data_IF_281915671389
#
_entry.id   IF_281915671389
#
_cell.length_a   1.000
_cell.length_b   1.000
_cell.length_c   1.000
_cell.angle_alpha   90.00
_cell.angle_beta   90.00
_cell.angle_gamma   90.00
#
_symmetry.space_group_name_H-M   'P 1'
#
loop_
_entity.id
_entity.type
_entity.pdbx_description
1 polymer ?
#
# COMPACT_ATOMS: atom_id res chain seq x y z
N UNK A 1 -19.76 11.00 -2.29
CA UNK A 1 -18.42 10.07 -2.70
C UNK A 1 -17.16 11.45 -3.25
N UNK A 2 -17.74 12.71 -3.11
CA UNK A 2 -16.50 13.77 -2.77
C UNK A 2 -15.35 13.89 -1.89
N UNK A 3 -16.01 13.26 -0.77
CA UNK A 3 -14.82 13.14 0.43
C UNK A 3 -14.28 12.04 0.88
N UNK A 4 -15.02 10.67 0.76
CA UNK A 4 -14.76 9.50 0.82
C UNK A 4 -13.72 8.86 -0.13
N UNK A 5 -13.66 9.44 -1.75
CA UNK A 5 -12.25 8.87 -2.09
C UNK A 5 -11.00 10.04 -1.62
N UNK A 6 -10.69 11.41 -1.66
CA UNK A 6 -9.77 11.79 -1.18
C UNK A 6 -9.16 11.60 0.37
N UNK A 7 -9.98 10.44 1.20
CA UNK A 7 -9.80 10.66 2.56
C UNK A 7 -9.20 9.18 2.44
N UNK A 8 -9.41 8.37 1.81
CA UNK A 8 -9.06 6.91 1.85
C UNK A 8 -7.59 6.71 0.65
N UNK A 9 -7.92 7.66 -0.73
CA UNK A 9 -6.14 7.95 -1.40
C UNK A 9 -5.09 8.72 -0.36
N UNK A 10 -5.80 9.91 0.13
CA UNK A 10 -5.04 10.44 1.19
C UNK A 10 -4.07 9.58 1.78
N UNK A 11 -5.12 8.86 2.46
CA UNK A 11 -4.53 8.25 3.99
C UNK A 11 -3.30 6.60 3.54
N UNK A 12 -3.62 6.46 1.86
CA UNK A 12 -2.79 5.41 1.31
C UNK A 12 -1.65 5.83 0.80
N UNK A 13 -1.59 7.46 0.14
CA UNK A 13 -0.48 8.15 0.27
C UNK A 13 0.08 8.29 1.48
N UNK A 14 -0.05 8.76 2.59
CA UNK A 14 0.33 9.19 3.84
C UNK A 14 1.00 8.03 4.39
N UNK A 15 0.66 6.66 4.71
CA UNK A 15 1.03 5.45 5.10
C UNK A 15 2.35 5.09 3.96
N UNK A 16 1.84 5.30 2.72
CA UNK A 16 2.97 4.52 1.63
C UNK A 16 4.17 5.51 1.67
N UNK A 17 4.07 7.03 2.18
CA UNK A 17 5.06 7.54 2.52
C UNK A 17 6.08 7.09 3.37
N UNK A 18 5.13 7.34 4.86
CA UNK A 18 6.04 6.66 6.43
C UNK A 18 7.18 5.18 5.66
N UNK A 19 5.95 4.40 4.67
CA UNK A 19 6.73 2.89 4.70
C UNK A 19 7.68 2.93 3.93
N UNK A 20 8.03 3.84 2.94
CA UNK A 20 8.82 4.29 1.89
C UNK A 20 9.72 4.89 2.56
N UNK A 21 9.53 5.90 3.14
CA UNK A 21 10.87 6.27 4.59
C UNK A 21 12.09 4.98 5.26
N UNK A 22 10.93 4.37 6.08
CA UNK A 22 11.50 3.09 6.96
C UNK A 22 12.00 2.00 5.87
N UNK A 23 11.46 1.54 4.93
CA UNK A 23 11.95 0.58 3.83
C UNK A 23 13.24 1.15 3.34
N UNK A 24 13.13 2.47 3.04
CA UNK A 24 14.38 2.83 1.96
C UNK A 24 15.45 3.26 2.90
N UNK A 25 15.77 3.88 4.19
CA UNK A 25 16.45 3.75 5.54
C UNK A 25 16.98 2.75 5.88
N UNK A 26 16.17 1.19 5.50
CA UNK A 26 16.82 0.06 6.30
C UNK A 26 17.60 -0.56 5.36
N UNK A 27 17.44 -0.36 3.74
CA UNK A 27 18.19 -0.86 2.63
C UNK A 27 19.12 0.10 2.26
N UNK A 28 19.03 1.70 2.96
CA UNK A 28 20.35 2.61 2.90
C UNK A 28 21.31 1.80 3.83
N UNK A 29 20.81 1.56 5.36
CA UNK A 29 21.56 0.57 6.19
C UNK A 29 22.32 -0.88 6.13
N UNK A 30 21.45 -1.50 5.15
CA UNK A 30 21.35 -2.80 4.76
C UNK A 30 22.57 -2.82 4.06
N UNK A 31 22.51 -1.54 2.52
CA UNK A 31 23.71 -1.65 2.11
C UNK A 31 25.45 -1.16 2.28
N UNK A 32 25.17 -0.38 3.23
CA UNK A 32 26.30 0.78 3.80
C UNK A 32 26.93 -0.47 4.82
N UNK A 33 26.70 -1.20 5.60
CA UNK A 33 27.13 -2.30 7.04
C UNK A 33 27.01 -3.42 6.46
N UNK A 34 26.04 -3.66 5.81
CA UNK A 34 25.31 -5.43 5.37
C UNK A 34 25.28 -6.08 6.66
N UNK A 35 24.51 -5.50 7.39
CA UNK A 35 24.46 -5.83 9.05
C UNK A 35 22.48 -6.49 8.94
N UNK A 36 22.29 -7.13 7.73
CA UNK A 36 20.80 -7.70 7.50
C UNK A 36 21.00 -8.97 8.33
N UNK A 37 20.11 -9.76 8.83
CA UNK A 37 20.46 -11.05 9.48
C UNK A 37 20.27 -12.15 8.85
N UNK A 38 19.65 -12.07 7.07
CA UNK A 38 20.17 -12.61 5.66
C UNK A 38 19.76 -12.31 4.67
N UNK A 39 19.97 -13.04 3.66
CA UNK A 39 19.36 -12.27 2.30
C UNK A 39 17.95 -12.36 2.61
N UNK A 40 17.22 -12.74 3.53
CA UNK A 40 15.85 -12.76 2.99
C UNK A 40 15.18 -11.99 3.83
N UNK A 41 15.52 -10.73 4.82
CA UNK A 41 15.29 -9.53 5.04
C UNK A 41 15.34 -8.36 4.62
N UNK A 42 16.74 -8.65 3.34
CA UNK A 42 17.46 -7.47 2.65
C UNK A 42 16.29 -7.85 1.69
N UNK A 43 15.84 -8.81 0.52
CA UNK A 43 14.89 -8.88 -0.11
C UNK A 43 13.32 -8.53 -0.21
N UNK A 44 12.94 -8.91 0.64
CA UNK A 44 11.42 -8.67 2.02
C UNK A 44 11.87 -6.89 1.56
N UNK A 45 12.65 -6.23 2.29
CA UNK A 45 12.64 -5.11 2.77
C UNK A 45 12.88 -3.99 1.28
N UNK A 46 13.18 -4.64 0.07
CA UNK A 46 13.32 -4.02 -0.97
C UNK A 46 11.95 -4.52 -1.89
N UNK A 47 11.27 -5.41 -1.50
CA UNK A 47 9.95 -5.53 -1.92
C UNK A 47 9.00 -4.78 -1.10
N UNK A 48 9.03 -4.31 0.08
CA UNK A 48 8.45 -2.98 0.86
C UNK A 48 8.52 -1.69 0.20
N UNK A 49 9.78 -1.84 -0.28
CA UNK A 49 10.17 -0.35 -0.61
C UNK A 49 9.75 -0.32 -2.12
N UNK A 50 9.56 -1.06 -3.21
CA UNK A 50 9.07 -1.48 -4.47
C UNK A 50 7.37 -1.14 -3.90
N UNK A 51 6.58 -1.87 -3.30
CA UNK A 51 5.29 -2.10 -2.80
C UNK A 51 4.72 -0.82 -2.49
N UNK A 52 5.82 0.42 -1.60
CA UNK A 52 5.69 1.92 -1.46
C UNK A 52 5.78 2.48 -2.72
N UNK A 53 6.46 2.99 -3.19
CA UNK A 53 6.82 3.70 -4.08
C UNK A 53 5.98 3.42 -4.70
N UNK A 54 5.59 2.41 -5.58
CA UNK A 54 4.28 2.13 -6.56
C UNK A 54 3.02 2.53 -5.55
N UNK A 55 2.25 2.14 -4.56
CA UNK A 55 1.38 2.81 -4.25
C UNK A 55 1.25 4.25 -3.86
N UNK A 56 2.74 4.88 -3.22
CA UNK A 56 2.53 6.66 -3.65
C UNK A 56 2.53 7.09 -4.41
N UNK A 57 3.01 7.03 -5.62
CA UNK A 57 2.78 7.09 -6.64
C UNK A 57 1.46 7.03 -7.44
N UNK A 58 0.88 5.89 -7.57
CA UNK A 58 -0.16 5.31 -8.47
C UNK A 58 -1.21 6.09 -7.25
N UNK A 59 -1.43 6.31 -5.81
CA UNK A 59 -2.60 6.65 -5.32
C UNK A 59 -2.41 8.30 -5.63
N UNK A 60 -1.25 8.57 -5.10
CA UNK A 60 -0.93 10.40 -5.46
C UNK A 60 -1.51 10.47 -7.21
N UNK A 61 -1.16 9.55 -8.28
CA UNK A 61 -1.94 10.00 -9.51
C UNK A 61 -2.94 10.17 -9.88
N UNK A 62 -3.67 9.33 -9.17
CA UNK A 62 -5.02 9.05 -8.91
C UNK A 62 -5.82 10.12 -8.13
N UNK A 63 -5.26 10.42 -7.38
CA UNK A 63 -5.70 11.86 -6.30
C UNK A 63 -5.67 12.89 -7.40
N UNK A 64 -4.46 13.16 -7.95
CA UNK A 64 -4.43 14.17 -8.49
C UNK A 64 -5.37 14.55 -10.02
N UNK A 65 -5.44 13.28 -10.81
CA UNK A 65 -6.71 13.07 -11.85
C UNK A 65 -7.65 13.39 -11.04
N UNK A 66 -8.20 13.05 -9.87
CA UNK A 66 -9.60 13.27 -9.20
C UNK A 66 -9.99 15.20 -8.86
N UNK A 67 -8.67 15.39 -9.33
CA UNK A 67 -9.23 17.08 -9.03
C UNK A 67 -9.10 17.46 -10.03
N UNK A 68 -7.70 17.30 -11.00
CA UNK A 68 -7.62 17.69 -11.96
C UNK A 68 -8.60 17.51 -13.61
N UNK A 69 -8.85 16.16 -13.77
CA UNK A 69 -9.55 15.91 -14.83
C UNK A 69 -10.83 14.55 -14.24
N UNK A 70 -11.80 15.48 -14.18
CA UNK A 70 -13.16 14.40 -13.59
C UNK A 70 -13.59 13.77 -14.39
N UNK A 71 -13.29 13.93 -15.84
CA UNK A 71 -13.84 12.97 -17.18
C UNK A 71 -12.99 12.04 -17.75
N UNK A 72 -11.74 11.91 -17.45
CA UNK A 72 -10.89 10.93 -17.74
C UNK A 72 -11.06 9.54 -17.70
N UNK A 73 -11.05 8.39 -18.45
CA UNK A 73 -10.96 7.21 -18.27
C UNK A 73 -10.62 6.00 -17.16
N UNK A 74 -9.34 6.94 -16.57
CA UNK A 74 -9.13 6.96 -15.35
C UNK A 74 -9.73 6.80 -14.38
N UNK A 75 -10.97 7.91 -13.98
CA UNK A 75 -11.74 7.80 -13.35
C UNK A 75 -12.52 6.85 -13.64
N UNK A 76 -12.42 5.83 -14.03
CA UNK A 76 -13.38 4.23 -14.18
C UNK A 76 -12.98 3.68 -13.18
N UNK A 77 -14.18 3.30 -12.86
CA UNK A 77 -14.64 2.30 -11.74
C UNK A 77 -13.59 1.12 -11.78
N UNK A 78 -13.20 0.71 -13.42
CA UNK A 78 -12.73 -0.48 -13.60
C UNK A 78 -11.08 -0.33 -13.55
N UNK A 79 -10.96 0.97 -13.99
CA UNK A 79 -9.06 1.23 -13.48
C UNK A 79 -8.54 1.12 -12.04
N UNK A 80 -9.84 1.64 -11.19
CA UNK A 80 -9.61 1.86 -9.76
C UNK A 80 -9.58 0.42 -9.33
N UNK A 81 -10.32 -0.37 -9.97
CA UNK A 81 -11.03 -2.04 -9.75
C UNK A 81 -9.18 -2.91 -9.83
N UNK A 82 -8.65 -2.51 -11.11
CA UNK A 82 -7.60 -2.95 -11.17
C UNK A 82 -6.43 -2.97 -10.49
N UNK A 83 -6.27 -1.42 -10.02
CA UNK A 83 -5.20 -0.87 -9.29
C UNK A 83 -5.21 -0.89 -8.59
N UNK A 84 -6.49 -1.36 -7.61
CA UNK A 84 -6.25 -1.32 -5.90
C UNK A 84 -5.77 -2.81 -5.86
N UNK A 85 -6.68 -4.24 -6.62
CA UNK A 85 -6.21 -5.59 -6.55
C UNK A 85 -4.97 -5.32 -7.15
N UNK A 86 -4.38 -4.74 -7.82
CA UNK A 86 -2.65 -5.31 -8.05
C UNK A 86 -2.11 -4.79 -6.88
N UNK A 87 -2.19 -3.77 -6.00
CA UNK A 87 -1.70 -3.05 -5.02
C UNK A 87 -2.28 -4.34 -4.03
N UNK A 88 -3.55 -4.61 -3.40
CA UNK A 88 -3.88 -5.42 -2.37
C UNK A 88 -2.71 -6.84 -3.12
N UNK A 89 -2.13 -7.44 -3.69
CA UNK A 89 -1.94 -8.46 -4.05
C UNK A 89 -0.22 -8.32 -3.27
N UNK A 90 0.51 -6.79 -4.02
CA UNK A 90 1.74 -6.19 -3.22
C UNK A 90 2.04 -6.47 -1.90
N UNK A 91 0.66 -5.81 -1.55
CA UNK A 91 0.65 -5.77 0.27
C UNK A 91 0.36 -7.12 0.83
N UNK A 92 -0.59 -7.76 0.24
CA UNK A 92 -0.92 -9.50 0.82
C UNK A 92 0.60 -9.94 0.45
N UNK A 93 1.52 -10.08 -0.02
CA UNK A 93 2.71 -10.79 -0.50
C UNK A 93 3.87 -9.75 0.81
N UNK A 94 3.80 -8.47 1.11
CA UNK A 94 4.47 -7.96 1.43
C UNK A 94 4.53 -8.13 2.80
N UNK A 95 3.19 -7.80 3.24
CA UNK A 95 2.60 -7.97 5.03
C UNK A 95 3.02 -9.35 5.13
N UNK A 96 2.68 -10.41 4.28
CA UNK A 96 2.91 -11.77 4.93
C UNK A 96 4.18 -12.42 4.96
N UNK A 97 5.11 -11.59 4.06
CA UNK A 97 6.53 -12.18 3.88
C UNK A 97 7.61 -11.64 4.82
N UNK A 98 6.96 -10.27 5.16
CA UNK A 98 7.95 -9.89 6.33
C UNK A 98 7.18 -10.23 7.53
N UNK A 99 6.14 -10.51 8.11
CA UNK A 99 5.74 -11.69 8.76
C UNK A 99 6.07 -12.29 9.37
N UNK A 100 6.39 -13.63 8.52
CA UNK A 100 6.97 -14.62 8.06
C UNK A 100 8.49 -14.59 8.67
N UNK A 101 8.75 -13.86 8.12
CA UNK A 101 10.34 -13.23 8.62
C UNK A 101 10.58 -13.39 10.08
N UNK A 102 9.43 -12.65 10.65
CA UNK A 102 9.92 -12.01 12.09
C UNK A 102 9.31 -12.45 12.92
N UNK A 103 8.22 -13.44 12.48
CA UNK A 103 7.71 -14.22 13.66
C UNK A 103 6.27 -13.65 14.08
N UNK A 104 5.76 -12.68 13.74
CA UNK A 104 4.62 -11.96 14.00
C UNK A 104 4.51 -11.20 15.08
N UNK A 105 5.83 -10.00 15.16
CA UNK A 105 6.23 -8.65 15.59
C UNK A 105 7.46 -9.30 17.07
N UNK A 106 8.55 -8.60 16.96
CA UNK A 106 9.56 -8.11 17.71
C UNK A 106 9.75 -8.09 18.95
N UNK A 107 10.03 -8.51 19.73
CA UNK A 107 10.10 -8.05 21.33
C UNK A 107 11.27 -6.85 21.28
N UNK A 108 11.71 -6.62 20.85
CA UNK A 108 13.69 -5.35 21.07
C UNK A 108 14.11 -5.37 22.30
N UNK A 109 13.21 -5.68 23.54
CA UNK A 109 13.83 -6.05 24.79
C UNK A 109 14.70 -7.07 24.91
N UNK A 110 14.53 -7.86 24.32
CA UNK A 110 15.33 -9.54 24.55
C UNK A 110 15.97 -9.94 22.78
N UNK A 111 15.33 -9.20 21.69
CA UNK A 111 16.12 -10.46 20.73
C UNK A 111 16.98 -8.96 20.37
N UNK A 112 18.24 -10.43 20.25
CA UNK A 112 19.44 -10.08 19.70
C UNK A 112 20.09 -10.10 18.65
N UNK A 113 18.83 -10.68 17.45
CA UNK A 113 19.61 -11.22 16.28
C UNK A 113 19.19 -10.14 14.72
N UNK A 114 18.35 -9.35 14.93
CA UNK A 114 17.59 -8.27 14.49
C UNK A 114 18.64 -6.74 14.85
N UNK A 115 19.43 -6.10 14.13
CA UNK A 115 19.87 -5.20 14.05
C UNK A 115 19.33 -3.62 14.01
N UNK A 116 18.07 -3.76 13.52
CA UNK A 116 16.70 -2.51 13.34
C UNK A 116 15.57 -3.38 13.86
N UNK A 117 15.43 -3.52 14.89
CA UNK A 117 13.95 -4.77 15.63
C UNK A 117 13.35 -3.26 15.13
N UNK A 118 13.74 -2.25 16.18
CA UNK A 118 11.80 -1.46 15.87
C UNK A 118 11.65 -0.55 14.41
N UNK A 119 12.50 -0.90 13.83
CA UNK A 119 12.03 -0.56 12.34
C UNK A 119 11.39 -1.26 11.19
N UNK A 120 12.35 -2.49 11.70
CA UNK A 120 11.29 -3.92 10.90
C UNK A 120 10.24 -4.23 11.53
N UNK A 121 10.11 -3.99 13.19
CA UNK A 121 8.48 -4.42 13.49
C UNK A 121 7.78 -3.27 13.29
N UNK A 122 8.31 -2.07 12.62
CA UNK A 122 6.91 -0.96 12.56
C UNK A 122 6.64 -1.05 11.16
N UNK A 123 7.58 -1.43 10.22
CA UNK A 123 7.24 -1.77 8.60
C UNK A 123 6.45 -2.97 8.61
N UNK A 124 6.39 -4.25 9.66
CA UNK A 124 5.46 -5.08 9.69
C UNK A 124 4.03 -4.77 10.02
N UNK A 125 4.41 -3.90 10.80
CA UNK A 125 2.75 -2.74 11.35
C UNK A 125 2.01 -2.17 10.50
N UNK A 126 2.84 -1.07 9.76
CA UNK A 126 2.62 -0.43 8.20
C UNK A 126 2.41 -0.90 7.37
N UNK A 127 2.68 -2.30 7.15
CA UNK A 127 2.50 -2.81 5.70
C UNK A 127 0.78 -3.50 6.03
N UNK A 128 0.91 -3.96 7.02
CA UNK A 128 -0.49 -4.44 7.64
C UNK A 128 -1.51 -3.61 7.60
N UNK A 129 -1.19 -2.22 7.96
CA UNK A 129 -2.02 -0.69 7.96
C UNK A 129 -2.85 -0.72 6.63
N UNK A 130 -1.74 -0.93 5.66
CA UNK A 130 -1.98 0.11 4.27
C UNK A 130 -2.90 -1.36 3.60
N UNK A 131 -2.55 -2.88 3.74
CA UNK A 131 -3.32 -3.80 3.39
C UNK A 131 -4.74 -3.85 3.99
N UNK A 132 -4.91 -3.24 4.60
CA UNK A 132 -6.40 -3.47 5.52
C UNK A 132 -6.45 -2.10 4.92
N UNK A 133 -6.12 -1.08 4.54
CA UNK A 133 -6.66 0.61 4.07
C UNK A 133 -6.66 0.44 2.51
N UNK A 134 -6.58 -0.86 1.31
CA UNK A 134 -6.40 -1.27 0.25
C UNK A 134 -7.66 -2.16 0.11
N UNK A 135 -7.76 -3.22 1.52
CA UNK A 135 -9.06 -4.20 1.39
C UNK A 135 -10.34 -3.11 1.57
N UNK A 136 -10.29 -2.02 2.43
CA UNK A 136 -11.30 -0.71 3.02
C UNK A 136 -11.63 -0.23 1.50
N UNK A 137 -10.65 0.09 0.63
CA UNK A 137 -10.89 0.78 -1.08
C UNK A 137 -11.73 0.09 -2.01
N UNK A 138 -11.44 -1.19 -1.77
CA UNK A 138 -11.93 -2.20 -2.86
C UNK A 138 -12.69 -2.37 -2.32
N UNK A 139 -13.97 -2.97 -1.36
CA UNK A 139 -14.77 -2.98 -1.21
C UNK A 139 -15.32 -1.85 -1.23
N UNK A 140 -15.16 -0.66 -1.01
CA UNK A 140 -15.76 0.81 -1.09
C UNK A 140 -16.32 1.03 -2.67
N UNK A 141 -15.05 0.82 -3.32
CA UNK A 141 -14.91 0.78 -5.43
C UNK A 141 -15.75 -0.19 -5.69
N UNK A 142 -15.52 -1.67 -5.18
CA UNK A 142 -16.77 -2.94 -5.61
C UNK A 142 -17.87 -3.01 -5.32
N UNK A 143 -18.60 -1.89 -4.16
CA UNK A 143 -19.73 -1.85 -4.04
C UNK A 143 -20.32 -0.50 -4.84
N UNK A 144 -19.80 0.54 -5.31
CA UNK A 144 -20.22 1.54 -6.05
C UNK A 144 -20.25 0.96 -7.42
N UNK A 145 -19.41 0.40 -7.99
CA UNK A 145 -19.39 -0.43 -9.03
C UNK A 145 -20.62 -0.92 -9.63
N UNK A 146 -21.22 -2.20 -8.37
CA UNK A 146 -22.25 -2.91 -8.30
C UNK A 146 -23.79 -1.62 -8.24
N UNK A 147 -23.61 -0.94 -7.34
CA UNK A 147 -24.21 0.63 -7.71
C UNK A 147 -24.69 0.91 -8.75
N UNK A 148 -23.66 1.63 -9.27
CA UNK A 148 -23.09 2.40 -10.53
C UNK A 148 -23.87 0.57 -12.14
N UNK A 149 -24.02 -0.41 -12.14
CA UNK A 149 -24.17 -0.98 -13.26
C UNK A 149 -25.60 -1.40 -12.75
N UNK A 150 -26.24 -1.38 -11.84
CA UNK A 150 -27.53 -1.29 -11.51
C UNK A 150 -28.53 0.13 -11.85
N UNK A 151 -28.08 1.04 -12.11
CA UNK A 151 -28.60 2.19 -12.35
C UNK A 151 -28.43 2.49 -13.85
N UNK A 152 -27.53 1.92 -14.73
CA UNK A 152 -27.42 1.20 -16.45
C UNK A 152 -26.63 1.74 -16.90
N UNK A 153 -25.91 2.86 -16.15
CA UNK A 153 -24.31 3.35 -16.35
C UNK A 153 -23.24 2.49 -17.01
N UNK A 154 -22.89 1.12 -16.41
CA UNK A 154 -22.37 0.35 -16.57
C UNK A 154 -21.20 0.32 -15.76
N UNK A 155 -19.72 -0.42 -16.33
CA UNK A 155 -18.66 -0.63 -15.37
C UNK A 155 -17.68 0.38 -15.68
N UNK A 156 -18.20 1.25 -16.74
CA UNK A 156 -17.60 2.30 -17.52
C UNK A 156 -18.04 3.34 -17.17
N UNK A 157 -18.77 3.79 -16.46
CA UNK A 157 -19.26 5.09 -15.72
C UNK A 157 -17.89 5.66 -14.70
N UNK A 158 -17.92 6.51 -15.12
CA UNK A 158 -17.15 7.75 -13.73
C UNK A 158 -17.60 7.43 -12.41
N UNK A 159 -16.55 7.06 -11.75
CA UNK A 159 -16.68 7.22 -10.16
C UNK A 159 -17.53 7.83 -9.74
N UNK A 160 -17.63 9.27 -10.24
CA UNK A 160 -18.34 10.58 -9.69
C UNK A 160 -19.54 10.74 -10.81
N UNK A 161 -20.91 10.69 -10.65
CA UNK A 161 -21.66 11.64 -11.22
C UNK A 161 -21.45 12.83 -10.58
#
# INVERSE_FOLDING_TARGET
MRRGHPIVFGLLVFFSVIELAISAFLTAQFNQHSNYFNTAERDRTHFILFASIWTALFSGLYMFIFFAMSSSVLNSVASHIAFLLLTWIFWTAAAASITSLLGGGLNCSNQTVFVYCGQLNAMEGFAWVIWILVTFAIMVVAIRGLISARRGDGIRGPLIE
#
